data_IF_981298654783
#
_entry.id   IF_981298654783
#
_cell.length_a   1.000
_cell.length_b   1.000
_cell.length_c   1.000
_cell.angle_alpha   90.00
_cell.angle_beta   90.00
_cell.angle_gamma   90.00
#
_symmetry.space_group_name_H-M   'P 1'
#
loop_
_entity.id
_entity.type
_entity.pdbx_description
1 polymer ?
#
# COMPACT_ATOMS: atom_id res chain seq x y z
N UNK A 1 -27.64 3.95 25.19
CA UNK A 1 -27.98 3.37 24.06
C UNK A 1 -26.82 2.73 23.69
N UNK A 2 -26.61 1.55 23.86
CA UNK A 2 -25.28 0.66 23.86
C UNK A 2 -25.50 -1.11 23.41
N UNK A 3 -25.20 -1.21 22.11
CA UNK A 3 -25.35 -2.44 21.62
C UNK A 3 -24.99 -2.59 19.77
N UNK A 4 -23.59 -2.07 19.36
CA UNK A 4 -23.59 -2.48 18.37
C UNK A 4 -22.20 -3.38 17.54
N UNK A 5 -21.10 -3.08 18.52
CA UNK A 5 -20.15 -3.42 18.39
C UNK A 5 -19.88 -4.73 17.99
N UNK A 6 -20.09 -5.82 18.06
CA UNK A 6 -20.40 -7.07 17.42
C UNK A 6 -21.40 -7.66 16.51
N UNK A 7 -21.72 -6.58 16.13
CA UNK A 7 -22.85 -7.13 15.11
C UNK A 7 -22.26 -7.25 13.84
N UNK A 8 -22.34 -8.68 13.00
CA UNK A 8 -21.98 -9.04 11.67
C UNK A 8 -22.15 -7.98 10.52
N UNK A 9 -21.49 -7.82 9.89
CA UNK A 9 -21.71 -7.67 8.64
C UNK A 9 -23.24 -7.45 8.11
N UNK A 10 -23.91 -9.10 8.50
CA UNK A 10 -24.96 -9.19 7.31
C UNK A 10 -26.04 -8.81 8.24
N UNK A 11 -26.00 -8.61 10.01
CA UNK A 11 -27.11 -7.88 10.95
C UNK A 11 -26.76 -6.50 10.34
N UNK A 12 -25.99 -5.83 10.57
CA UNK A 12 -25.94 -4.74 10.01
C UNK A 12 -26.58 -3.88 8.90
N UNK A 13 -26.13 -4.55 7.62
CA UNK A 13 -26.85 -4.59 6.75
C UNK A 13 -28.52 -5.32 6.44
N UNK A 14 -28.97 -5.58 7.57
CA UNK A 14 -30.61 -5.92 7.49
C UNK A 14 -30.78 -4.58 8.37
N UNK A 15 -30.14 -4.13 9.16
CA UNK A 15 -30.93 -2.87 10.13
C UNK A 15 -30.29 -1.55 9.08
N UNK A 16 -30.39 -1.87 7.79
CA UNK A 16 -29.52 -0.75 7.32
C UNK A 16 -28.66 0.45 8.00
N UNK A 17 -27.79 0.10 8.65
CA UNK A 17 -26.83 0.20 9.59
C UNK A 17 -25.68 0.98 8.69
N UNK A 18 -25.63 1.68 7.45
CA UNK A 18 -24.78 2.20 7.12
C UNK A 18 -23.46 3.00 7.51
N UNK A 19 -23.68 3.37 8.39
CA UNK A 19 -22.47 4.16 9.41
C UNK A 19 -22.04 3.30 9.97
N UNK A 20 -22.59 2.40 10.53
CA UNK A 20 -21.87 1.29 11.55
C UNK A 20 -21.27 0.16 10.53
N UNK A 21 -21.53 0.29 9.50
CA UNK A 21 -20.73 -0.88 8.52
C UNK A 21 -19.67 -0.16 8.26
N UNK A 22 -19.90 1.48 7.63
CA UNK A 22 -18.62 2.51 7.53
C UNK A 22 -17.53 2.22 8.60
N UNK A 23 -18.04 2.36 9.92
CA UNK A 23 -16.86 2.76 11.24
C UNK A 23 -16.30 1.02 11.29
N UNK A 24 -16.60 -0.46 10.94
CA UNK A 24 -16.27 -1.55 10.78
C UNK A 24 -15.19 -2.04 9.62
N UNK A 25 -15.51 -1.40 8.61
CA UNK A 25 -14.44 -1.41 7.06
C UNK A 25 -13.64 -0.50 7.25
N UNK A 26 -13.79 0.91 8.51
CA UNK A 26 -12.55 1.37 8.96
C UNK A 26 -11.70 0.70 9.67
N UNK A 27 -12.09 0.48 10.47
CA UNK A 27 -11.18 -0.62 11.73
C UNK A 27 -10.32 -2.10 10.67
N UNK A 28 -11.41 -2.03 10.10
CA UNK A 28 -10.43 -3.60 9.10
C UNK A 28 -9.36 -3.38 8.07
N UNK A 29 -9.50 -2.07 7.55
CA UNK A 29 -8.70 -1.22 6.43
C UNK A 29 -7.45 -0.66 7.86
N UNK A 30 -7.58 -0.27 8.73
CA UNK A 30 -6.51 0.65 9.41
C UNK A 30 -5.84 -0.86 10.17
N UNK A 31 -6.27 -2.22 10.19
CA UNK A 31 -5.55 -3.12 10.65
C UNK A 31 -5.33 -4.21 9.08
N UNK A 32 -5.36 -3.99 8.25
CA UNK A 32 -5.17 -4.21 6.72
C UNK A 32 -3.64 -3.22 6.75
N UNK A 33 -3.46 -1.79 7.05
CA UNK A 33 -2.68 -0.89 6.60
C UNK A 33 -1.73 -0.71 7.29
N UNK A 34 -1.94 -1.47 8.86
CA UNK A 34 -0.86 -1.55 9.63
C UNK A 34 0.67 -2.38 8.84
N UNK A 35 1.71 -1.01 9.37
CA UNK A 35 2.40 -1.76 8.55
C UNK A 35 3.11 -1.56 7.32
N UNK A 36 1.95 -1.05 6.85
CA UNK A 36 2.19 -0.38 5.19
C UNK A 36 2.10 0.91 4.82
N UNK A 37 3.31 1.77 3.50
CA UNK A 37 3.67 2.88 3.27
C UNK A 37 3.45 3.08 2.21
N UNK A 38 2.40 4.39 1.80
CA UNK A 38 1.93 4.67 0.47
C UNK A 38 3.09 5.48 0.19
N UNK A 39 3.36 5.92 -1.20
CA UNK A 39 4.75 7.08 -1.56
C UNK A 39 3.17 8.24 -2.02
N UNK A 40 3.68 9.65 -1.41
CA UNK A 40 3.07 10.37 -1.28
C UNK A 40 0.99 10.70 -0.60
N UNK A 41 1.25 9.60 -0.13
CA UNK A 41 0.16 9.64 0.62
C UNK A 41 -0.46 9.13 1.79
N UNK A 42 -1.30 9.85 2.62
CA UNK A 42 -1.23 9.82 4.16
C UNK A 42 -2.24 8.22 3.90
N UNK A 43 -1.85 7.71 5.09
CA UNK A 43 -2.60 6.29 6.37
C UNK A 43 -4.13 6.83 6.26
N UNK A 44 -4.30 8.07 6.40
CA UNK A 44 -6.00 8.67 6.79
C UNK A 44 -6.38 8.69 5.10
N UNK A 45 -5.64 9.30 4.07
CA UNK A 45 -6.17 9.28 2.65
C UNK A 45 -6.87 8.22 2.11
N UNK A 46 -6.10 6.98 2.90
CA UNK A 46 -6.14 5.94 1.81
C UNK A 46 -7.55 5.39 2.66
N UNK A 47 -7.72 5.16 4.09
CA UNK A 47 -8.76 4.86 4.95
C UNK A 47 -10.37 5.95 4.07
N UNK A 48 -10.02 6.96 4.32
CA UNK A 48 -10.86 7.67 3.63
C UNK A 48 -11.22 7.54 2.03
N UNK A 49 -10.39 7.21 1.18
CA UNK A 49 -11.02 6.40 -0.26
C UNK A 49 -11.70 4.95 0.09
N UNK A 50 -11.12 4.26 0.85
CA UNK A 50 -11.86 2.94 0.88
C UNK A 50 -12.92 3.07 1.17
N UNK A 51 -13.27 4.20 2.13
CA UNK A 51 -15.36 4.41 2.44
C UNK A 51 -15.83 4.82 1.73
N UNK A 52 -15.18 5.86 1.01
CA UNK A 52 -15.94 6.80 0.17
C UNK A 52 -16.16 5.43 -0.83
N UNK A 53 -15.47 4.70 -1.15
CA UNK A 53 -16.02 4.16 -2.78
C UNK A 53 -16.66 2.34 -1.88
N UNK A 54 -16.49 2.06 -1.01
CA UNK A 54 -17.33 1.14 -0.43
C UNK A 54 -18.46 1.94 0.26
N UNK A 55 -19.04 2.82 0.05
CA UNK A 55 -20.30 3.63 0.36
C UNK A 55 -20.92 3.40 -1.04
N UNK A 56 -20.33 3.89 -2.14
CA UNK A 56 -20.70 3.92 -3.52
C UNK A 56 -21.24 2.56 -4.42
N UNK A 57 -20.68 1.40 -3.73
CA UNK A 57 -20.43 0.18 -4.23
C UNK A 57 -21.56 -0.26 -3.44
N UNK A 58 -21.97 -0.02 -2.04
CA UNK A 58 -22.88 -0.61 -1.07
C UNK A 58 -24.52 -0.71 -1.65
N UNK A 59 -24.79 0.18 -2.17
CA UNK A 59 -26.22 0.26 -3.08
C UNK A 59 -26.04 -0.55 -4.28
N UNK A 60 -25.31 -1.48 -4.70
CA UNK A 60 -25.22 -1.97 -5.61
C UNK A 60 -24.56 -4.13 -5.18
N UNK A 61 -24.97 -3.58 -3.67
CA UNK A 61 -24.62 -4.94 -3.10
C UNK A 61 -26.10 -6.31 -3.71
N UNK A 62 -25.26 -6.76 -4.38
CA UNK A 62 -26.75 -8.36 -4.70
C UNK A 62 -26.22 -9.83 -3.78
N UNK A 63 -27.36 -10.19 -2.84
CA UNK A 63 -27.21 -10.89 -1.71
C UNK A 63 -27.28 -12.25 -2.41
N UNK A 64 -27.73 -12.44 -3.76
CA UNK A 64 -27.82 -13.72 -4.49
C UNK A 64 -26.69 -14.06 -4.93
N UNK A 65 -25.37 -13.19 -5.19
CA UNK A 65 -24.18 -13.33 -5.78
C UNK A 65 -23.08 -13.83 -4.71
N UNK A 66 -22.93 -13.13 -3.49
CA UNK A 66 -22.63 -13.23 -2.29
C UNK A 66 -22.93 -13.29 -1.01
N UNK A 67 -22.13 -13.43 0.60
CA UNK A 67 -22.62 -12.77 1.34
C UNK A 67 -22.03 -11.10 1.83
N UNK A 68 -22.97 -10.66 2.27
CA UNK A 68 -22.01 -9.21 2.43
C UNK A 68 -21.19 -9.19 2.77
N UNK A 69 -20.41 -10.13 3.84
CA UNK A 69 -19.00 -10.03 4.67
C UNK A 69 -18.09 -9.85 3.29
N UNK A 70 -18.55 -11.26 2.35
CA UNK A 70 -17.50 -11.92 1.66
C UNK A 70 -17.45 -10.19 0.36
N UNK A 71 -18.34 -9.73 -0.01
CA UNK A 71 -18.48 -8.37 -0.57
C UNK A 71 -17.80 -7.74 -0.32
N UNK A 72 -18.08 -7.02 0.58
CA UNK A 72 -16.80 -6.11 1.53
C UNK A 72 -15.50 -6.25 1.87
N UNK A 73 -15.11 -7.48 2.15
CA UNK A 73 -14.11 -7.77 2.67
C UNK A 73 -13.06 -7.96 1.36
N UNK A 74 -14.13 -8.02 -0.21
CA UNK A 74 -13.43 -8.31 -1.53
C UNK A 74 -13.23 -6.48 -1.95
N UNK A 75 -14.19 -5.66 -1.97
CA UNK A 75 -14.01 -4.33 -1.87
C UNK A 75 -13.15 -3.66 -1.31
N UNK A 76 -12.90 -3.91 0.11
CA UNK A 76 -11.90 -2.99 0.75
C UNK A 76 -10.45 -3.90 0.04
N UNK A 77 -10.25 -5.16 -0.12
CA UNK A 77 -9.00 -5.63 -0.75
C UNK A 77 -8.54 -4.86 -2.48
N UNK A 78 -9.95 -5.21 -3.07
CA UNK A 78 -9.53 -4.22 -4.35
C UNK A 78 -9.18 -2.47 -4.42
N UNK A 79 -9.55 -1.74 -3.28
CA UNK A 79 -9.97 -0.40 -3.01
C UNK A 79 -8.24 -0.19 -2.61
N UNK A 80 -7.87 -1.02 -1.22
CA UNK A 80 -6.13 -0.87 -0.93
C UNK A 80 -5.25 -1.09 -2.33
N UNK A 81 -5.50 -1.82 -3.07
CA UNK A 81 -5.02 -2.69 -4.25
C UNK A 81 -4.27 -1.63 -5.05
N UNK A 82 -5.94 -0.52 -5.20
CA UNK A 82 -6.51 0.18 -6.44
C UNK A 82 -5.23 1.78 -5.87
N UNK A 83 -5.61 1.86 -4.21
CA UNK A 83 -4.86 3.01 -3.55
C UNK A 83 -3.16 2.48 -3.95
N UNK A 84 -2.72 1.52 -3.82
CA UNK A 84 -1.34 1.12 -3.83
C UNK A 84 -0.59 1.12 -6.00
N UNK A 85 -1.75 0.76 -6.94
CA UNK A 85 -1.61 1.07 -8.12
C UNK A 85 -1.61 2.69 -8.46
N UNK A 86 -2.15 3.79 -7.90
CA UNK A 86 -2.37 5.01 -8.19
C UNK A 86 -1.38 5.86 -7.37
N UNK A 87 -0.68 5.41 -6.27
CA UNK A 87 0.36 6.17 -5.38
C UNK A 87 1.62 5.53 -6.18
N UNK A 88 2.19 4.61 -6.96
CA UNK A 88 2.63 3.90 -7.80
C UNK A 88 2.81 4.27 -9.39
N UNK A 89 1.52 4.95 -9.60
CA UNK A 89 1.44 5.67 -10.95
C UNK A 89 3.18 6.22 -11.22
N UNK A 90 3.45 6.03 -12.59
CA UNK A 90 4.38 6.83 -13.23
C UNK A 90 4.50 8.32 -12.63
N UNK A 91 3.27 8.93 -12.78
CA UNK A 91 2.61 10.34 -12.97
C UNK A 91 2.56 10.63 -11.27
N UNK A 92 2.53 9.70 -10.63
CA UNK A 92 2.50 10.05 -8.84
C UNK A 92 4.18 10.33 -8.50
N UNK A 93 4.76 8.79 -8.91
CA UNK A 93 6.24 9.21 -8.91
C UNK A 93 7.00 10.50 -9.32
N UNK A 94 6.77 10.88 -10.81
CA UNK A 94 7.10 11.71 -11.46
C UNK A 94 6.84 13.16 -10.36
N UNK A 95 5.45 13.32 -9.73
CA UNK A 95 5.33 14.77 -8.76
C UNK A 95 6.35 14.11 -7.52
N UNK A 96 6.24 13.19 -6.98
CA UNK A 96 6.75 13.02 -5.44
C UNK A 96 7.80 13.01 -6.04
N UNK A 97 8.93 12.71 -6.81
CA UNK A 97 10.34 12.60 -7.03
C UNK A 97 10.50 14.03 -7.54
N UNK A 98 9.42 15.18 -8.12
CA UNK A 98 10.05 16.10 -8.40
C UNK A 98 10.96 16.98 -7.50
N UNK A 99 11.76 17.54 -8.44
CA UNK A 99 12.88 18.45 -7.30
C UNK A 99 12.40 19.98 -7.83
N UNK A 100 12.14 20.44 -6.75
CA UNK A 100 11.94 21.83 -7.24
C UNK A 100 12.74 23.17 -7.71
N UNK A 101 12.73 22.85 -8.96
CA UNK A 101 13.76 23.73 -10.20
C UNK A 101 13.62 25.19 -9.17
N UNK A 102 12.57 25.90 -8.71
CA UNK A 102 12.19 27.43 -8.14
C UNK A 102 13.00 27.35 -6.77
N UNK A 103 13.11 26.54 -6.15
CA UNK A 103 13.81 26.30 -5.06
C UNK A 103 15.59 26.64 -4.86
N UNK A 104 15.95 26.07 -6.55
CA UNK A 104 17.53 25.82 -6.97
C UNK A 104 18.24 26.72 -7.09
N UNK A 105 16.86 27.87 -7.78
CA UNK A 105 17.32 29.23 -8.37
C UNK A 105 17.63 29.99 -7.43
N UNK A 106 16.65 30.12 -6.17
CA UNK A 106 17.12 31.54 -5.46
C UNK A 106 18.53 30.85 -4.45
N UNK A 107 18.73 29.88 -4.24
CA UNK A 107 20.13 28.87 -3.76
C UNK A 107 21.28 29.28 -4.47
N UNK A 108 20.91 30.37 -5.42
CA UNK A 108 22.86 30.62 -6.31
C UNK A 108 23.18 31.89 -6.09
N UNK A 109 22.92 32.60 -5.09
CA UNK A 109 23.25 34.20 -4.46
C UNK A 109 23.94 33.45 -3.19
N UNK A 110 24.89 33.09 -2.64
CA UNK A 110 25.97 33.27 -1.63
C UNK A 110 26.79 32.07 -2.00
N UNK A 111 28.31 32.28 -2.55
CA UNK A 111 29.29 31.28 -1.67
C UNK A 111 30.04 31.81 -0.42
N UNK A 112 29.71 31.08 0.56
CA UNK A 112 30.66 30.39 1.55
C UNK A 112 30.00 29.50 2.88
N UNK A 113 30.84 29.16 3.05
CA UNK A 113 30.60 28.05 4.30
C UNK A 113 29.25 28.36 4.98
N UNK A 114 28.21 27.34 4.59
CA UNK A 114 26.88 26.85 5.44
C UNK A 114 26.83 25.66 5.45
N UNK A 115 27.11 24.71 6.78
CA UNK A 115 26.49 23.79 6.93
C UNK A 115 25.08 23.82 6.87
N UNK A 116 24.42 23.43 5.73
CA UNK A 116 22.63 23.21 5.75
C UNK A 116 22.44 22.61 6.68
N UNK A 117 21.92 22.66 7.69
CA UNK A 117 20.79 21.45 8.70
C UNK A 117 19.83 22.03 8.01
N UNK A 118 19.26 21.11 6.84
CA UNK A 118 17.86 20.52 6.10
C UNK A 118 17.21 19.92 7.15
N UNK A 119 16.43 20.97 8.00
CA UNK A 119 15.33 20.10 8.66
C UNK A 119 14.76 19.42 7.98
N UNK A 120 14.95 17.69 8.13
CA UNK A 120 14.38 16.36 7.72
C UNK A 120 13.45 16.40 8.84
N UNK A 121 12.43 16.81 8.82
CA UNK A 121 11.62 15.70 9.41
C UNK A 121 11.83 14.74 9.14
N UNK A 122 12.42 13.85 9.71
CA UNK A 122 12.68 12.11 10.01
C UNK A 122 11.45 11.31 9.59
N UNK A 123 11.02 11.51 8.33
CA UNK A 123 9.87 10.37 7.58
C UNK A 123 10.49 9.86 6.55
N UNK A 124 11.25 9.18 6.12
CA UNK A 124 11.43 8.60 4.67
C UNK A 124 12.94 7.69 4.35
N UNK A 125 14.24 8.38 4.38
CA UNK A 125 14.61 7.74 4.13
C UNK A 125 15.74 6.53 4.71
N UNK A 126 15.46 6.46 6.21
CA UNK A 126 15.82 5.14 6.87
C UNK A 126 15.55 3.79 6.71
N UNK A 127 14.31 3.43 5.87
CA UNK A 127 13.91 2.40 5.45
C UNK A 127 13.98 1.78 4.39
N UNK A 128 15.03 2.52 3.35
CA UNK A 128 15.44 2.11 2.42
C UNK A 128 16.22 1.62 2.59
N UNK A 129 17.34 2.55 3.35
CA UNK A 129 18.94 1.43 3.85
C UNK A 129 19.13 0.34 4.65
N UNK A 130 17.55 0.50 5.87
CA UNK A 130 17.48 -0.82 5.98
C UNK A 130 16.79 -1.56 5.41
N UNK A 131 15.98 -1.69 4.46
CA UNK A 131 15.38 -3.03 3.17
C UNK A 131 16.78 -3.08 2.33
N UNK A 132 17.68 -2.29 2.29
CA UNK A 132 18.64 -2.77 1.24
C UNK A 132 19.60 -3.26 1.85
N UNK A 133 20.08 -3.16 3.01
CA UNK A 133 20.88 -3.76 3.64
C UNK A 133 20.50 -5.47 4.40
N UNK A 134 19.24 -5.67 4.68
CA UNK A 134 18.45 -6.51 4.95
C UNK A 134 18.70 -7.41 3.41
N UNK A 135 18.57 -6.73 2.38
CA UNK A 135 19.00 -7.43 0.90
C UNK A 135 20.31 -7.93 0.27
N UNK A 136 20.96 -7.15 1.34
CA UNK A 136 22.30 -7.38 1.13
C UNK A 136 22.87 -8.84 2.22
N UNK A 137 22.17 -8.55 3.11
CA UNK A 137 22.30 -9.84 3.94
C UNK A 137 21.47 -11.65 3.94
N UNK A 138 20.72 -11.18 2.65
CA UNK A 138 19.61 -12.23 2.78
C UNK A 138 20.27 -13.35 1.85
N UNK A 139 21.47 -12.82 0.73
CA UNK A 139 21.78 -13.98 -0.53
C UNK A 139 21.47 -13.69 -1.66
N UNK A 140 20.37 -12.93 -2.06
CA UNK A 140 19.45 -12.98 -2.91
C UNK A 140 20.36 -12.81 -4.71
N UNK A 141 20.31 -13.27 -5.21
CA UNK A 141 20.43 -13.33 -6.83
C UNK A 141 19.80 -12.31 -7.44
N UNK A 142 20.57 -11.63 -8.87
CA UNK A 142 19.75 -10.61 -9.30
C UNK A 142 18.22 -10.55 -9.51
N UNK A 143 18.05 -12.28 -9.72
CA UNK A 143 16.68 -11.94 -10.39
C UNK A 143 15.54 -11.96 -8.95
N UNK A 144 15.86 -13.28 -8.07
CA UNK A 144 15.53 -13.04 -6.37
C UNK A 144 14.76 -10.99 -6.00
N UNK A 145 15.88 -10.90 -6.16
CA UNK A 145 16.61 -9.17 -5.87
C UNK A 145 15.47 -7.80 -6.62
N UNK A 146 15.01 -8.55 -7.82
CA UNK A 146 14.21 -7.79 -9.18
C UNK A 146 13.08 -8.33 -8.59
N UNK A 147 12.30 -9.81 -8.26
CA UNK A 147 11.45 -9.80 -7.79
C UNK A 147 10.62 -9.65 -6.12
N UNK A 148 11.71 -9.46 -5.12
CA UNK A 148 11.61 -8.53 -4.19
C UNK A 148 11.70 -7.61 -4.33
N UNK A 149 11.62 -6.27 -4.92
CA UNK A 149 12.07 -5.36 -5.03
C UNK A 149 10.60 -4.99 -5.94
N UNK A 150 10.28 -5.70 -6.72
CA UNK A 150 8.72 -5.62 -7.18
C UNK A 150 7.76 -6.02 -6.24
N UNK A 151 7.74 -7.06 -5.99
CA UNK A 151 6.97 -7.20 -4.93
C UNK A 151 6.50 -6.54 -3.26
N UNK A 152 7.48 -6.28 -3.13
CA UNK A 152 7.71 -5.17 -1.88
C UNK A 152 7.06 -3.18 -2.14
N UNK A 153 7.77 -3.56 -3.87
CA UNK A 153 6.92 -2.37 -4.45
C UNK A 153 5.33 -2.52 -5.16
N UNK A 154 4.77 -3.78 -4.33
CA UNK A 154 3.11 -4.39 -4.65
C UNK A 154 2.84 -4.83 -5.38
N UNK A 155 3.77 -4.70 -6.91
CA UNK A 155 3.03 -5.61 -8.06
C UNK A 155 2.61 -7.65 -7.75
N UNK A 156 1.56 -7.63 -8.02
CA UNK A 156 1.13 -9.03 -8.32
C UNK A 156 1.86 -9.66 -9.18
N UNK A 157 2.16 -11.18 -8.86
CA UNK A 157 2.48 -12.00 -9.15
C UNK A 157 2.43 -12.50 -11.22
N UNK A 158 1.60 -11.96 -11.63
CA UNK A 158 0.99 -11.80 -12.82
C UNK A 158 1.33 -10.46 -13.44
N UNK A 159 1.78 -9.43 -12.87
CA UNK A 159 2.06 -8.20 -13.33
C UNK A 159 4.10 -8.50 -13.17
N UNK A 160 4.77 -8.99 -12.15
CA UNK A 160 5.92 -9.59 -11.79
C UNK A 160 6.41 -9.92 -13.08
N UNK A 161 5.63 -11.13 -13.63
CA UNK A 161 5.58 -12.62 -14.38
C UNK A 161 5.96 -11.52 -16.04
N UNK A 162 5.47 -10.16 -16.08
CA UNK A 162 5.02 -9.44 -17.55
C UNK A 162 6.36 -8.91 -17.30
N UNK A 163 6.68 -8.12 -16.98
CA UNK A 163 8.09 -7.15 -15.95
C UNK A 163 9.05 -7.78 -16.41
N UNK A 164 9.21 -9.45 -15.89
CA UNK A 164 10.52 -10.20 -15.48
C UNK A 164 10.56 -11.17 -16.38
N UNK A 165 9.93 -11.00 -17.40
CA UNK A 165 9.59 -12.23 -18.72
C UNK A 165 9.80 -13.40 -18.45
N UNK A 166 8.82 -13.77 -16.98
CA UNK A 166 9.03 -15.07 -16.69
C UNK A 166 7.36 -15.90 -16.47
N UNK A 167 7.13 -17.13 -15.85
CA UNK A 167 5.48 -17.27 -15.63
C UNK A 167 5.40 -16.61 -14.40
N UNK A 168 3.88 -16.80 -14.09
CA UNK A 168 3.28 -16.58 -12.83
C UNK A 168 4.14 -17.35 -11.94
N UNK A 169 3.71 -19.00 -12.05
CA UNK A 169 3.94 -19.53 -11.70
C UNK A 169 5.51 -19.60 -10.70
N UNK A 170 6.06 -19.43 -12.51
CA UNK A 170 8.15 -18.95 -11.32
C UNK A 170 8.10 -18.22 -11.11
N UNK A 171 7.43 -16.83 -10.95
CA UNK A 171 7.40 -15.64 -9.83
C UNK A 171 7.04 -16.31 -8.57
N UNK A 172 6.14 -17.17 -8.02
CA UNK A 172 5.46 -17.65 -6.72
C UNK A 172 6.55 -18.27 -6.72
N UNK A 173 7.63 -19.12 -7.17
CA UNK A 173 8.81 -20.04 -6.49
C UNK A 173 9.52 -19.16 -6.19
N UNK A 174 10.02 -18.45 -6.84
CA UNK A 174 10.64 -17.34 -6.48
C UNK A 174 10.37 -16.74 -5.26
N UNK A 175 9.69 -16.58 -5.50
CA UNK A 175 8.88 -15.53 -3.71
C UNK A 175 9.14 -16.54 -2.67
N UNK A 176 8.87 -18.19 -2.83
CA UNK A 176 9.04 -18.69 -2.03
C UNK A 176 10.28 -18.97 -1.77
N UNK A 177 11.29 -19.24 -2.56
CA UNK A 177 12.79 -19.55 -1.84
C UNK A 177 12.92 -18.10 -1.27
N UNK A 178 12.52 -16.54 -1.70
CA UNK A 178 13.62 -15.76 -0.53
C UNK A 178 12.98 -15.14 0.43
N UNK A 179 11.52 -16.31 0.77
CA UNK A 179 10.76 -16.70 2.00
C UNK A 179 11.58 -17.36 2.87
N UNK A 180 11.58 -18.43 2.87
CA UNK A 180 12.32 -19.51 3.04
C UNK A 180 14.08 -18.98 3.80
N UNK A 181 14.78 -18.32 3.06
CA UNK A 181 15.75 -17.83 2.88
C UNK A 181 16.28 -16.52 3.93
N UNK A 182 15.14 -16.23 4.36
CA UNK A 182 14.34 -15.04 5.47
C UNK A 182 14.07 -15.78 6.47
N UNK A 183 13.79 -16.77 6.86
CA UNK A 183 12.65 -17.70 7.93
C UNK A 183 14.80 -18.54 8.46
N UNK A 184 15.44 -18.55 7.18
CA UNK A 184 16.72 -19.07 8.12
C UNK A 184 17.87 -18.11 8.29
N UNK A 185 18.13 -16.58 8.57
CA UNK A 185 18.69 -15.83 9.21
C UNK A 185 18.36 -15.50 10.78
#
# INVERSE_FOLDING_TARGET
MGTSVNAGFDELYAMDEVEEILAKVKKKCEIKLKGKRFAGMEHEDVVQEVLFKTYKVLDKYDSSIAKINTFLNSVIDNMIKDCYKSTMSGKNLAVVNAIDIAGLIKAEVKEEGVCYHVGVEDRGFENCEVLMDIMENMGLNDRERQVFKLRSAGYEYQEIAKMVGVSKSRVQQIWKSIVVKYETL
#
